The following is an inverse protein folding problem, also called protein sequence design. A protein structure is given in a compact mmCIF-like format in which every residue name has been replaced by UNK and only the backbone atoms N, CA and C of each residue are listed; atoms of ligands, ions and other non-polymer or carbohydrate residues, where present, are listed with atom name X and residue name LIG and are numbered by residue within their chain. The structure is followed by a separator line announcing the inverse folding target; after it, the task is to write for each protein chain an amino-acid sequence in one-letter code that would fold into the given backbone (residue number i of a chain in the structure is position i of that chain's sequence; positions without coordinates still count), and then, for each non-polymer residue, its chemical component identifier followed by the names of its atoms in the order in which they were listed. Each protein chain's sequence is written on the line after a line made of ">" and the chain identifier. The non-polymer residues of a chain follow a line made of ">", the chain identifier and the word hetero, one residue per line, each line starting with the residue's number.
data_IF_843006534905
#
_entry.id   IF_843006534905
#
_cell.length_a   1.000
_cell.length_b   1.000
_cell.length_c   1.000
_cell.angle_alpha   90.00
_cell.angle_beta   90.00
_cell.angle_gamma   90.00
#
_symmetry.space_group_name_H-M   'P 1'
#
loop_
_entity.id
_entity.type
_entity.pdbx_description
1 polymer ?
#
# COMPACT_ATOMS: atom_id res chain seq x y z
N UNK A 1 0.67 -45.60 26.48
CA UNK A 1 -0.53 -46.33 25.61
C UNK A 1 -0.93 -44.94 24.83
N UNK A 2 -0.71 -44.73 23.90
CA UNK A 2 -1.32 -43.63 23.31
C UNK A 2 -2.21 -44.08 22.20
N UNK A 3 -3.85 -44.24 22.40
CA UNK A 3 -4.56 -44.90 21.93
C UNK A 3 -4.93 -43.41 20.61
N UNK A 4 -4.89 -43.69 19.16
CA UNK A 4 -5.02 -42.63 18.48
C UNK A 4 -6.40 -42.95 17.97
N UNK A 5 -6.99 -41.83 18.63
CA UNK A 5 -8.35 -41.27 18.05
C UNK A 5 -8.34 -40.98 16.68
N UNK A 6 -8.62 -41.38 15.94
CA UNK A 6 -8.82 -41.55 14.32
C UNK A 6 -9.79 -39.60 14.22
N UNK A 7 -9.23 -39.22 13.42
CA UNK A 7 -9.45 -37.83 13.16
C UNK A 7 -10.89 -37.43 12.83
N UNK A 8 -11.93 -37.47 13.63
CA UNK A 8 -13.38 -37.05 12.26
C UNK A 8 -12.89 -35.97 12.31
N UNK A 9 -13.75 -35.16 10.66
CA UNK A 9 -13.13 -33.80 10.66
C UNK A 9 -14.77 -33.18 11.05
N UNK A 10 -13.93 -32.03 11.92
CA UNK A 10 -15.13 -31.85 12.65
C UNK A 10 -15.11 -30.26 11.60
N UNK A 11 -16.01 -29.90 11.48
CA UNK A 11 -16.43 -28.95 10.26
C UNK A 11 -17.08 -27.65 11.46
N UNK A 12 -15.92 -26.64 11.68
CA UNK A 12 -15.50 -25.26 12.19
C UNK A 12 -16.49 -24.37 11.61
N UNK A 13 -17.13 -23.69 11.75
CA UNK A 13 -17.99 -22.47 11.63
C UNK A 13 -17.72 -21.14 11.02
N UNK A 14 -17.65 -20.55 10.53
CA UNK A 14 -17.07 -19.53 9.88
C UNK A 14 -17.12 -18.41 11.09
N UNK A 15 -18.00 -17.84 11.81
CA UNK A 15 -17.91 -17.08 13.03
C UNK A 15 -16.42 -17.44 13.75
N UNK A 16 -16.36 -19.12 14.23
CA UNK A 16 -15.61 -19.28 15.10
C UNK A 16 -14.08 -19.56 14.56
N UNK A 17 -13.69 -19.44 12.95
CA UNK A 17 -12.59 -19.41 12.53
C UNK A 17 -12.04 -17.96 12.34
N UNK A 18 -13.47 -16.98 12.00
CA UNK A 18 -12.77 -15.69 12.14
C UNK A 18 -12.67 -14.95 13.86
N UNK A 19 -13.25 -15.42 14.50
CA UNK A 19 -12.79 -15.03 16.10
C UNK A 19 -11.61 -15.65 16.56
N UNK A 20 -11.28 -16.69 15.97
CA UNK A 20 -9.97 -17.16 16.68
C UNK A 20 -8.92 -16.58 15.80
N UNK A 21 -8.57 -16.38 14.06
CA UNK A 21 -8.09 -15.41 13.44
C UNK A 21 -7.78 -13.93 14.39
N UNK A 22 -8.87 -13.57 14.96
CA UNK A 22 -9.06 -11.85 15.15
C UNK A 22 -8.33 -12.22 16.62
N UNK A 23 -8.31 -13.30 17.06
CA UNK A 23 -7.46 -12.96 18.67
C UNK A 23 -6.31 -13.54 18.51
N UNK A 24 -5.80 -13.91 17.66
CA UNK A 24 -3.87 -14.32 16.78
C UNK A 24 -3.72 -13.21 16.42
N UNK A 25 -4.07 -12.21 15.57
CA UNK A 25 -3.86 -11.38 15.09
C UNK A 25 -4.01 -10.17 16.02
N UNK A 26 -4.40 -9.75 17.36
CA UNK A 26 -4.59 -8.94 18.39
C UNK A 26 -2.80 -9.34 19.09
N UNK A 27 -2.56 -10.70 19.13
CA UNK A 27 -1.26 -10.93 19.50
C UNK A 27 -1.77 -11.44 21.18
N UNK A 28 -3.47 -12.04 21.59
CA UNK A 28 -3.68 -12.36 22.61
C UNK A 28 -3.04 -13.87 22.94
N UNK A 29 -2.99 -14.35 21.70
CA UNK A 29 -2.57 -16.02 21.78
C UNK A 29 -1.93 -16.49 20.69
N UNK A 30 -0.56 -17.45 20.21
CA UNK A 30 -0.12 -17.44 18.95
C UNK A 30 -0.76 -18.63 18.97
N UNK A 31 -0.76 -18.78 17.59
CA UNK A 31 -1.27 -19.99 16.76
C UNK A 31 -1.71 -21.32 17.66
N UNK A 32 -0.31 -22.07 18.40
CA UNK A 32 -0.14 -23.03 19.11
C UNK A 32 -0.80 -23.03 19.95
N UNK A 33 -0.78 -21.77 20.71
CA UNK A 33 -2.11 -21.83 21.87
C UNK A 33 -3.10 -21.93 21.95
N UNK A 34 -3.73 -21.15 20.07
CA UNK A 34 -5.22 -21.12 20.22
C UNK A 34 -5.60 -22.77 19.57
N UNK A 35 -4.63 -23.56 19.02
CA UNK A 35 -5.32 -25.02 19.19
C UNK A 35 -5.02 -25.75 20.29
N UNK A 36 -4.34 -25.51 21.18
CA UNK A 36 -4.77 -26.49 22.73
C UNK A 36 -5.55 -26.18 23.26
N UNK A 37 -5.69 -24.35 23.40
CA UNK A 37 -7.11 -23.98 24.10
C UNK A 37 -8.78 -24.36 23.40
N UNK A 38 -8.49 -24.20 21.89
CA UNK A 38 -9.59 -24.83 21.38
C UNK A 38 -10.22 -26.00 21.15
N UNK A 39 -9.03 -26.62 20.97
CA UNK A 39 -8.80 -28.51 20.99
C UNK A 39 -8.93 -28.05 19.41
N UNK A 40 -8.18 -27.62 18.50
CA UNK A 40 -8.23 -27.94 17.12
C UNK A 40 -7.30 -29.00 16.85
N UNK A 41 -7.99 -29.81 16.04
CA UNK A 41 -7.37 -31.37 15.68
C UNK A 41 -5.89 -31.11 14.90
N UNK A 42 -6.07 -30.10 13.63
CA UNK A 42 -5.03 -29.66 12.61
C UNK A 42 -4.14 -29.09 13.43
N UNK A 43 -2.61 -29.23 13.28
CA UNK A 43 -1.27 -28.51 13.63
C UNK A 43 -1.33 -27.49 12.75
N UNK A 44 -1.84 -27.39 11.28
CA UNK A 44 -1.71 -26.35 10.27
C UNK A 44 -3.01 -25.48 10.49
N UNK A 45 -4.48 -26.17 10.83
CA UNK A 45 -5.39 -25.55 10.88
C UNK A 45 -5.35 -24.25 10.94
N UNK A 46 -4.73 -23.69 11.72
CA UNK A 46 -5.15 -22.10 12.15
C UNK A 46 -4.48 -21.44 11.24
N UNK A 47 -3.17 -22.08 11.08
CA UNK A 47 -2.42 -21.25 10.08
C UNK A 47 -3.16 -21.02 8.49
N UNK A 48 -3.72 -22.13 8.51
CA UNK A 48 -4.87 -22.34 6.96
C UNK A 48 -6.17 -20.73 7.09
N UNK A 49 -6.74 -20.42 8.47
CA UNK A 49 -7.56 -19.94 8.94
C UNK A 49 -6.74 -18.42 8.27
N UNK A 50 -5.66 -18.45 9.41
CA UNK A 50 -5.07 -17.00 9.44
C UNK A 50 -4.64 -17.16 8.04
N UNK A 51 -4.11 -17.51 6.67
CA UNK A 51 -3.85 -17.32 5.48
C UNK A 51 -5.33 -16.81 4.51
N UNK A 52 -6.42 -17.20 4.98
CA UNK A 52 -7.29 -17.17 4.43
C UNK A 52 -8.50 -16.08 4.81
N UNK A 53 -8.21 -15.67 6.74
CA UNK A 53 -8.94 -14.77 7.22
C UNK A 53 -8.33 -14.01 7.67
N UNK A 54 -6.85 -14.17 8.10
CA UNK A 54 -6.56 -13.05 8.30
C UNK A 54 -5.62 -11.67 7.45
N UNK A 55 -5.27 -10.70 8.34
CA UNK A 55 -5.18 -9.25 7.61
C UNK A 55 -3.24 -9.32 7.13
N UNK A 56 -2.65 -10.28 7.58
CA UNK A 56 -1.54 -10.51 7.78
C UNK A 56 -1.15 -11.24 7.04
N UNK A 57 -0.07 -11.28 6.63
CA UNK A 57 0.79 -12.20 5.46
C UNK A 57 1.16 -13.59 5.89
N UNK A 58 0.39 -14.75 6.00
CA UNK A 58 1.06 -15.95 6.74
C UNK A 58 1.44 -16.95 6.02
N UNK A 59 1.76 -16.71 4.62
CA UNK A 59 2.35 -17.55 3.84
C UNK A 59 3.92 -18.20 4.03
N UNK A 60 3.85 -19.94 3.98
CA UNK A 60 4.99 -20.73 4.15
C UNK A 60 5.92 -20.49 3.61
N UNK A 61 7.20 -19.81 3.25
CA UNK A 61 8.27 -19.94 2.61
C UNK A 61 8.53 -18.29 2.35
N UNK A 62 8.21 -17.49 2.75
CA UNK A 62 8.55 -16.19 2.72
C UNK A 62 9.22 -15.51 4.29
N UNK A 63 10.94 -16.00 4.25
CA UNK A 63 11.25 -15.17 5.33
C UNK A 63 10.57 -13.56 4.92
N UNK A 64 10.27 -13.01 5.84
CA UNK A 64 10.00 -11.34 5.71
C UNK A 64 11.59 -10.70 4.78
N UNK A 65 11.01 -10.66 3.52
CA UNK A 65 12.21 -10.02 2.99
C UNK A 65 12.49 -8.76 2.57
N UNK A 66 11.50 -7.64 3.48
CA UNK A 66 11.65 -6.50 3.71
C UNK A 66 12.31 -6.30 4.45
N UNK A 67 13.01 -6.71 5.56
CA UNK A 67 14.26 -6.61 5.92
C UNK A 67 15.85 -7.63 6.04
N UNK A 68 16.10 -8.35 4.78
CA UNK A 68 17.15 -8.43 4.36
C UNK A 68 16.99 -9.24 3.39
N UNK A 69 16.97 -7.73 2.59
CA UNK A 69 17.71 -7.89 1.18
C UNK A 69 17.05 -8.64 -0.50
N UNK A 70 16.18 -7.51 -1.20
CA UNK A 70 16.45 -7.77 -2.44
C UNK A 70 16.84 -6.19 -3.21
N UNK A 71 17.54 -6.10 -4.28
CA UNK A 71 17.84 -5.05 -4.80
C UNK A 71 16.36 -4.04 -5.90
N UNK A 72 16.56 -2.80 -6.08
CA UNK A 72 16.13 -2.16 -7.03
C UNK A 72 15.23 -2.43 -7.85
N UNK A 73 14.09 -2.42 -7.88
CA UNK A 73 13.28 -2.36 -9.18
C UNK A 73 11.43 -2.03 -7.92
N UNK A 74 10.98 -0.89 -8.01
CA UNK A 74 9.55 -0.74 -7.86
C UNK A 74 8.40 -1.85 -7.28
N UNK A 75 8.38 -1.84 -6.20
CA UNK A 75 7.05 -2.48 -5.37
C UNK A 75 6.75 -1.36 -4.40
N UNK A 76 5.69 -0.51 -4.31
CA UNK A 76 5.12 0.71 -3.76
C UNK A 76 5.40 0.55 -2.09
N UNK A 77 6.43 0.48 -1.43
CA UNK A 77 6.22 0.79 -0.01
C UNK A 77 5.49 2.08 0.19
N UNK A 78 4.31 1.91 0.85
CA UNK A 78 3.69 3.00 1.38
C UNK A 78 4.99 3.55 2.02
N UNK A 79 5.26 4.97 1.82
CA UNK A 79 6.63 5.92 2.11
C UNK A 79 5.46 6.31 3.10
N UNK A 80 6.24 6.37 4.18
CA UNK A 80 5.70 7.04 5.60
C UNK A 80 5.03 8.51 5.28
N UNK A 81 3.78 8.82 5.41
CA UNK A 81 3.19 10.18 5.87
C UNK A 81 4.47 11.41 5.64
N UNK A 82 5.44 10.93 6.15
CA UNK A 82 6.56 12.45 6.45
C UNK A 82 7.54 12.07 5.37
N UNK A 83 7.75 10.69 5.22
CA UNK A 83 8.41 11.23 3.89
C UNK A 83 8.17 11.97 2.30
N UNK A 84 6.84 11.07 2.23
CA UNK A 84 6.23 12.10 1.12
C UNK A 84 6.31 13.54 1.18
N UNK A 85 6.01 13.94 2.32
CA UNK A 85 5.87 15.31 2.82
C UNK A 85 7.27 16.10 2.20
N UNK A 86 8.00 15.54 3.05
CA UNK A 86 9.54 16.14 2.68
C UNK A 86 9.63 16.14 0.94
N UNK A 87 9.79 15.23 0.38
CA UNK A 87 10.21 15.22 -1.27
C UNK A 87 9.03 16.02 -1.72
N UNK A 88 7.50 16.20 -1.84
CA UNK A 88 6.89 17.13 -2.45
C UNK A 88 7.30 18.44 -1.85
N UNK A 89 7.69 18.89 -0.80
CA UNK A 89 8.02 20.35 -0.20
C UNK A 89 9.45 20.42 -0.91
N UNK A 90 10.51 19.37 -1.43
CA UNK A 90 11.44 19.92 -2.38
C UNK A 90 11.28 20.16 -3.49
N UNK A 91 10.19 19.53 -4.15
CA UNK A 91 9.55 19.48 -5.30
C UNK A 91 8.89 20.71 -5.61
N UNK A 92 8.36 21.53 -4.51
CA UNK A 92 7.61 22.44 -4.59
C UNK A 92 8.62 23.93 -4.52
N UNK A 93 9.67 23.40 -3.28
CA UNK A 93 11.11 24.34 -3.72
C UNK A 93 11.86 24.67 -4.96
N UNK A 94 11.88 23.73 -5.95
CA UNK A 94 12.86 23.42 -6.88
C UNK A 94 11.72 24.02 -8.08
N UNK A 95 10.67 23.66 -7.97
CA UNK A 95 9.68 24.27 -8.56
C UNK A 95 9.57 26.09 -8.92
N UNK A 96 9.48 26.61 -7.11
CA UNK A 96 9.51 27.95 -7.46
C UNK A 96 10.66 28.74 -7.40
N UNK A 97 11.90 28.14 -7.20
CA UNK A 97 13.22 28.07 -7.70
C UNK A 97 13.30 28.91 -9.23
N UNK A 98 13.00 28.14 -9.77
CA UNK A 98 12.85 27.61 -11.33
C UNK A 98 11.87 28.84 -11.88
N UNK A 99 10.68 29.08 -11.20
CA UNK A 99 9.54 30.23 -11.52
C UNK A 99 10.39 31.49 -11.54
N UNK A 100 11.13 31.96 -10.36
CA UNK A 100 11.47 32.82 -10.05
C UNK A 100 12.89 32.85 -10.96
N UNK A 101 13.69 32.22 -11.80
CA UNK A 101 14.59 32.14 -12.28
C UNK A 101 13.81 32.68 -13.99
N UNK A 102 12.94 32.13 -14.13
CA UNK A 102 12.33 32.18 -15.29
C UNK A 102 11.90 34.07 -15.25
N UNK A 103 11.07 34.11 -14.63
CA UNK A 103 10.64 35.66 -14.18
C UNK A 103 11.72 36.54 -14.56
N UNK A 104 12.55 36.21 -13.51
CA UNK A 104 14.16 36.93 -13.88
C UNK A 104 14.65 37.02 -15.32
N UNK A 105 14.49 36.07 -16.28
CA UNK A 105 14.93 36.16 -17.39
C UNK A 105 13.56 36.51 -18.28
N UNK A 106 12.78 36.59 -17.87
CA UNK A 106 11.46 37.47 -18.52
C UNK A 106 11.54 38.94 -18.20
N UNK A 107 11.91 39.70 -17.31
CA UNK A 107 11.92 40.60 -17.18
C UNK A 107 13.43 41.52 -17.71
N UNK A 108 14.60 41.10 -17.82
CA UNK A 108 15.92 40.84 -18.71
C UNK A 108 15.57 41.04 -19.90
N UNK A 109 14.61 40.16 -20.54
CA UNK A 109 14.29 40.14 -21.85
C UNK A 109 13.73 41.04 -22.25
N UNK A 110 12.35 41.67 -21.57
CA UNK A 110 11.30 42.58 -21.44
C UNK A 110 12.10 44.20 -21.62
N UNK A 111 12.90 44.24 -20.49
CA UNK A 111 13.94 45.57 -20.04
C UNK A 111 15.01 45.66 -21.19
N UNK A 112 15.71 45.05 -21.77
CA UNK A 112 16.63 45.08 -22.34
C UNK A 112 16.82 44.92 -23.87
N UNK A 113 15.93 43.60 -24.45
CA UNK A 113 15.60 43.34 -25.61
C UNK A 113 14.09 43.77 -25.85
N UNK A 114 13.61 44.62 -25.00
CA UNK A 114 11.67 44.56 -25.81
C UNK A 114 11.48 43.70 -25.79
N UNK A 115 11.01 42.55 -25.51
CA UNK A 115 10.16 41.66 -26.29
C UNK A 115 9.19 41.13 -25.19
N UNK A 116 7.97 41.07 -25.97
CA UNK A 116 6.78 41.45 -24.92
C UNK A 116 6.37 39.06 -25.32
N UNK A 117 6.66 38.84 -24.34
CA UNK A 117 6.36 37.33 -23.95
C UNK A 117 5.18 37.54 -23.79
N UNK A 118 4.26 37.62 -24.52
CA UNK A 118 2.59 37.46 -24.42
C UNK A 118 2.04 35.89 -24.21
N UNK A 119 1.59 35.13 -23.04
CA UNK A 119 1.06 34.46 -23.01
C UNK A 119 0.56 33.72 -24.11
N UNK A 120 0.23 32.73 -24.86
CA UNK A 120 -0.48 31.95 -25.66
C UNK A 120 -1.71 31.94 -25.01
N UNK A 121 -3.14 32.90 -26.03
CA UNK A 121 -4.77 32.76 -25.64
C UNK A 121 -4.81 31.47 -25.40
N UNK A 122 -6.09 31.03 -24.88
CA UNK A 122 -6.28 29.60 -24.30
C UNK A 122 -7.12 29.57 -25.97
N UNK A 123 -6.51 28.62 -26.54
CA UNK A 123 -7.33 28.26 -27.55
C UNK A 123 -8.59 28.17 -27.23
N UNK A 124 -9.50 28.46 -28.41
CA UNK A 124 -11.58 27.92 -28.06
C UNK A 124 -11.59 26.70 -28.12
N UNK A 125 -11.94 26.17 -27.40
CA UNK A 125 -12.35 24.90 -27.49
C UNK A 125 -13.40 24.53 -28.40
N UNK A 126 -12.87 23.59 -29.38
CA UNK A 126 -13.80 23.45 -30.00
C UNK A 126 -15.39 22.37 -29.33
N UNK A 127 -16.30 23.25 -29.72
CA UNK A 127 -17.14 22.73 -29.08
C UNK A 127 -17.87 20.91 -30.11
N UNK A 128 -17.71 20.01 -29.83
CA UNK A 128 -18.17 18.99 -30.04
C UNK A 128 -19.88 18.83 -30.44
N UNK A 129 -20.29 19.37 -31.75
CA UNK A 129 -21.63 18.90 -32.16
C UNK A 129 -22.14 17.03 -31.63
N UNK A 130 -22.73 17.41 -30.76
CA UNK A 130 -23.40 15.70 -30.45
C UNK A 130 -24.45 15.97 -31.93
N UNK A 131 -24.45 14.58 -32.52
CA UNK A 131 -25.64 14.06 -33.29
C UNK A 131 -26.81 14.20 -32.81
N UNK A 132 -28.11 14.22 -33.28
CA UNK A 132 -29.51 13.99 -33.05
C UNK A 132 -29.88 12.39 -33.24
N UNK A 133 -30.86 12.53 -31.95
CA UNK A 133 -31.27 10.91 -31.79
C UNK A 133 -32.23 10.29 -32.94
#
# INVERSE_FOLDING_TARGET
>A
MMTEFKRTQRDYPLSFKIAVVEQVEKGEMTYKQARQRYGIQGRSTVLVWLRKYGRLDWRPGLPDPVKRKLPVAQTTIPLTPEQRIRELEEQLELANQKAEFFESVINVLKNDYGVSVVKKRPGKSSRKVRPPK
#
